data_IF_001378187970
#
_entry.id   IF_001378187970
#
_cell.length_a   1.000
_cell.length_b   1.000
_cell.length_c   1.000
_cell.angle_alpha   90.00
_cell.angle_beta   90.00
_cell.angle_gamma   90.00
#
_symmetry.space_group_name_H-M   'P 1'
#
loop_
_entity.id
_entity.type
_entity.pdbx_description
1 polymer ?
#
# COMPACT_ATOMS: atom_id res chain seq x y z
N UNK A 1 -16.04 -12.84 5.43
CA UNK A 1 -16.40 -14.35 5.62
C UNK A 1 -17.65 -14.53 4.72
N UNK A 2 -17.86 -15.26 3.94
CA UNK A 2 -19.10 -15.51 2.58
C UNK A 2 -19.53 -16.90 3.45
N UNK A 3 -20.99 -17.63 3.82
CA UNK A 3 -21.68 -18.31 4.06
C UNK A 3 -21.79 -19.23 2.57
N UNK A 4 -21.57 -20.15 2.32
CA UNK A 4 -21.90 -20.64 1.15
C UNK A 4 -23.18 -22.34 1.98
N UNK A 5 -24.68 -21.52 1.52
CA UNK A 5 -25.95 -22.02 2.17
C UNK A 5 -25.93 -23.57 1.76
N UNK A 6 -24.67 -23.97 0.52
CA UNK A 6 -25.45 -25.49 0.37
C UNK A 6 -24.60 -26.57 0.58
N UNK A 7 -23.07 -26.11 1.52
CA UNK A 7 -22.40 -27.22 2.52
C UNK A 7 -21.87 -27.15 3.63
N UNK A 8 -22.80 -26.36 4.52
CA UNK A 8 -22.70 -26.21 5.68
C UNK A 8 -21.18 -26.06 6.38
N UNK A 9 -20.58 -25.92 5.65
CA UNK A 9 -18.76 -25.92 6.11
C UNK A 9 -18.02 -24.92 6.19
N UNK A 10 -17.58 -24.38 7.48
CA UNK A 10 -17.15 -23.21 7.27
C UNK A 10 -15.09 -23.02 7.21
N UNK A 11 -15.26 -23.34 5.61
CA UNK A 11 -13.98 -23.07 5.44
C UNK A 11 -12.98 -21.70 5.32
N UNK A 12 -11.96 -22.07 6.23
CA UNK A 12 -11.08 -20.90 6.20
C UNK A 12 -10.26 -20.48 5.34
N UNK A 13 -10.69 -19.73 4.34
CA UNK A 13 -10.31 -19.02 3.65
C UNK A 13 -9.15 -17.99 3.36
N UNK A 14 -7.80 -18.49 3.85
CA UNK A 14 -6.73 -17.34 3.92
C UNK A 14 -6.65 -16.09 2.58
N UNK A 15 -7.65 -15.37 3.20
CA UNK A 15 -7.61 -13.76 2.37
C UNK A 15 -5.93 -13.61 1.92
N UNK A 16 -5.58 -12.94 0.79
CA UNK A 16 -4.00 -12.86 0.76
C UNK A 16 -3.88 -11.23 0.89
N UNK A 17 -3.12 -10.84 1.28
CA UNK A 17 -2.27 -9.57 1.65
C UNK A 17 -2.51 -8.69 0.57
N UNK A 18 -3.31 -7.23 1.44
CA UNK A 18 -3.34 -6.69 2.51
C UNK A 18 -4.94 -6.46 2.56
N UNK A 19 -5.27 -7.34 3.48
CA UNK A 19 -6.66 -6.92 4.27
C UNK A 19 -6.00 -6.17 5.31
N UNK A 20 -6.06 -5.52 6.10
CA UNK A 20 -5.47 -5.46 6.91
C UNK A 20 -5.20 -5.95 8.57
N UNK A 21 -4.15 -6.18 8.80
CA UNK A 21 -3.59 -7.00 9.56
C UNK A 21 -3.81 -6.58 10.99
N UNK A 22 -4.40 -5.58 11.20
CA UNK A 22 -3.81 -4.29 12.41
C UNK A 22 -5.58 -3.26 12.61
N UNK A 23 -6.19 -3.88 13.22
CA UNK A 23 -7.16 -3.38 14.41
C UNK A 23 -6.81 -4.76 15.62
N UNK A 24 -7.50 -4.44 16.40
CA UNK A 24 -7.45 -5.65 17.13
C UNK A 24 -8.26 -6.83 16.39
N UNK A 25 -7.84 -8.06 17.06
CA UNK A 25 -8.48 -9.36 15.90
C UNK A 25 -9.86 -8.77 15.89
N UNK A 26 -10.96 -7.98 16.66
CA UNK A 26 -12.39 -7.76 16.48
C UNK A 26 -12.42 -6.02 15.30
N UNK A 27 -11.30 -5.75 14.74
CA UNK A 27 -11.87 -4.42 14.27
C UNK A 27 -11.39 -4.68 12.48
N UNK A 28 -11.61 -3.47 11.55
CA UNK A 28 -11.42 -3.67 10.07
C UNK A 28 -11.25 -2.42 9.47
N UNK A 29 -10.29 -1.78 9.11
CA UNK A 29 -10.30 -0.62 8.06
C UNK A 29 -10.67 -1.32 6.87
N UNK A 30 -11.53 -0.20 5.99
CA UNK A 30 -11.70 -0.18 4.99
C UNK A 30 -12.27 0.93 4.23
N UNK A 31 -12.24 0.93 2.63
CA UNK A 31 -12.86 1.68 1.83
C UNK A 31 -14.24 1.72 1.53
N UNK A 32 -15.26 2.41 1.93
CA UNK A 32 -16.73 2.20 1.17
C UNK A 32 -17.00 3.58 1.20
N UNK A 33 -17.81 3.47 -0.64
CA UNK A 33 -17.82 4.74 -1.49
C UNK A 33 -16.56 5.53 -1.62
N UNK A 34 -16.89 6.79 -1.25
CA UNK A 34 -14.89 7.25 -0.70
C UNK A 34 -14.66 7.91 0.99
N UNK A 35 -14.94 6.89 1.96
CA UNK A 35 -14.91 7.25 2.98
C UNK A 35 -13.85 6.13 3.38
N UNK A 36 -12.73 6.76 3.97
CA UNK A 36 -11.98 5.52 5.04
C UNK A 36 -13.04 5.34 6.07
N UNK A 37 -13.43 3.75 6.06
CA UNK A 37 -14.04 3.70 7.58
C UNK A 37 -13.38 2.69 8.30
N UNK A 38 -13.31 2.54 9.75
CA UNK A 38 -13.09 1.78 10.83
C UNK A 38 -14.35 0.72 11.00
N UNK A 39 -14.84 -0.14 11.25
CA UNK A 39 -15.75 -1.27 11.68
C UNK A 39 -15.16 -1.65 13.20
N UNK A 40 -15.85 -1.96 14.10
CA UNK A 40 -15.44 -2.68 15.08
C UNK A 40 -16.69 -4.19 14.72
N UNK A 41 -15.79 -5.16 14.55
CA UNK A 41 -16.97 -6.74 14.17
C UNK A 41 -17.73 -6.96 15.65
N UNK A 42 -16.89 -7.02 16.22
CA UNK A 42 -17.57 -7.17 17.94
C UNK A 42 -18.78 -6.78 18.08
N UNK A 43 -19.17 -5.39 18.01
CA UNK A 43 -20.49 -4.29 18.09
C UNK A 43 -21.03 -4.12 16.43
N UNK A 44 -20.40 -4.11 15.26
CA UNK A 44 -20.71 -3.60 14.08
C UNK A 44 -21.03 -1.77 14.10
N UNK A 45 -19.99 -1.39 15.19
CA UNK A 45 -20.18 0.29 15.46
C UNK A 45 -19.05 0.55 14.14
N UNK A 46 -19.27 1.57 13.29
CA UNK A 46 -18.49 1.93 12.29
C UNK A 46 -18.16 3.45 12.58
N UNK A 47 -16.74 3.68 12.27
CA UNK A 47 -16.18 5.12 12.56
C UNK A 47 -15.55 5.77 11.27
N UNK A 48 -15.71 7.04 10.36
CA UNK A 48 -14.96 7.56 9.78
C UNK A 48 -13.92 7.94 10.03
N UNK A 49 -12.85 7.35 9.47
CA UNK A 49 -11.53 8.29 9.55
C UNK A 49 -10.78 8.91 8.85
N UNK A 50 -11.42 8.96 7.33
CA UNK A 50 -11.61 10.24 6.20
C UNK A 50 -12.43 9.93 5.38
N UNK A 51 -12.88 10.87 4.49
CA UNK A 51 -13.91 11.29 3.67
C UNK A 51 -12.92 11.37 2.44
N UNK A 52 -13.67 11.40 1.34
CA UNK A 52 -13.05 11.38 -0.62
C UNK A 52 -11.40 10.78 -0.64
N UNK A 53 -11.72 9.63 -0.10
CA UNK A 53 -10.34 8.85 -0.32
C UNK A 53 -10.26 8.28 -1.47
N UNK A 54 -9.73 8.33 -2.72
CA UNK A 54 -9.34 7.21 -3.74
C UNK A 54 -8.51 5.96 -3.38
N UNK A 55 -7.70 6.00 -2.83
CA UNK A 55 -6.97 4.69 -2.42
C UNK A 55 -7.00 4.53 -1.00
N UNK A 56 -6.35 3.15 -0.46
CA UNK A 56 -5.88 3.76 0.54
C UNK A 56 -4.68 2.45 0.99
N UNK A 57 -3.79 2.50 1.73
CA UNK A 57 -2.76 1.32 2.31
C UNK A 57 -2.68 0.84 3.69
N UNK A 58 -2.94 0.16 4.60
CA UNK A 58 -2.71 0.09 5.87
C UNK A 58 -1.68 -1.27 6.15
N UNK A 59 -0.92 -0.47 7.41
CA UNK A 59 -0.19 -1.45 8.13
C UNK A 59 -0.11 -1.14 9.39
N UNK A 60 -0.74 -2.07 10.22
CA UNK A 60 -0.08 -1.77 11.72
C UNK A 60 -1.12 -0.90 12.05
N UNK A 61 -0.46 0.21 12.43
CA UNK A 61 -1.08 1.11 13.35
C UNK A 61 -1.63 2.55 12.17
N UNK A 62 -1.21 1.95 11.34
CA UNK A 62 -1.25 3.71 10.40
C UNK A 62 -2.36 3.19 8.99
N UNK A 63 -2.22 4.29 8.41
CA UNK A 63 -3.21 4.07 7.17
C UNK A 63 -2.37 5.33 6.35
N UNK A 64 -2.18 4.51 4.97
CA UNK A 64 -1.77 5.58 4.19
C UNK A 64 -3.12 6.12 3.45
N UNK A 65 -3.47 7.30 2.74
CA UNK A 65 -4.67 7.59 2.05
C UNK A 65 -4.25 9.21 1.01
N UNK A 66 -4.33 8.55 -0.14
CA UNK A 66 -4.75 8.71 -1.13
C UNK A 66 -6.14 9.48 -1.12
N UNK A 67 -6.12 10.86 -1.64
CA UNK A 67 -7.44 11.91 -1.81
C UNK A 67 -6.75 12.94 -3.28
N UNK A 68 -8.01 13.78 -3.18
CA UNK A 68 -7.77 14.99 -4.11
C UNK A 68 -8.09 16.19 -3.19
N UNK A 69 -7.60 17.06 -3.62
CA UNK A 69 -7.33 18.29 -2.99
C UNK A 69 -7.75 19.42 -4.02
N UNK A 70 -8.76 19.77 -4.80
CA UNK A 70 -9.07 20.27 -6.26
C UNK A 70 -8.40 19.45 -7.13
N UNK A 71 -7.76 19.99 -7.74
CA UNK A 71 -6.65 19.44 -8.66
C UNK A 71 -5.18 18.28 -8.50
N UNK A 72 -4.87 18.57 -7.08
CA UNK A 72 -3.91 17.93 -6.72
C UNK A 72 -3.93 16.72 -5.62
N UNK A 73 -3.36 15.82 -5.82
CA UNK A 73 -3.22 14.36 -5.19
C UNK A 73 -2.65 14.98 -3.77
N UNK A 74 -2.79 14.19 -2.79
CA UNK A 74 -2.51 14.35 -1.65
C UNK A 74 -2.41 12.84 -0.71
N UNK A 75 -1.82 12.97 -0.25
CA UNK A 75 -1.51 11.23 0.59
C UNK A 75 -1.02 12.04 1.79
N UNK A 76 -1.76 11.32 2.66
CA UNK A 76 -1.98 11.12 3.96
C UNK A 76 -1.94 10.04 4.99
N UNK A 77 -0.83 10.13 5.67
CA UNK A 77 -0.97 8.89 6.50
C UNK A 77 -1.67 9.20 8.35
N UNK A 78 -2.18 8.61 8.51
CA UNK A 78 -3.27 8.11 9.71
C UNK A 78 -2.98 7.20 10.93
N UNK A 79 -2.60 8.04 11.87
CA UNK A 79 -2.53 6.49 12.89
C UNK A 79 -4.06 5.48 13.27
N UNK A 80 -4.02 4.83 13.93
CA UNK A 80 -5.32 3.91 14.48
C UNK A 80 -6.64 4.36 15.00
N UNK A 81 -6.15 5.91 15.70
CA UNK A 81 -7.15 6.81 16.06
C UNK A 81 -7.77 7.55 15.50
N UNK A 82 -7.52 7.88 13.76
CA UNK A 82 -7.65 8.88 12.97
C UNK A 82 -6.89 10.38 12.61
N UNK A 83 -5.47 10.27 13.62
CA UNK A 83 -5.24 11.75 13.59
C UNK A 83 -4.05 11.53 12.18
N UNK A 84 -3.82 12.45 11.82
CA UNK A 84 -2.90 12.97 10.59
C UNK A 84 -1.41 12.57 11.34
N UNK A 85 -0.37 11.98 11.01
CA UNK A 85 1.00 11.71 11.42
C UNK A 85 1.80 13.11 10.66
N UNK A 86 1.93 12.77 8.85
CA UNK A 86 2.76 13.59 8.24
C UNK A 86 1.67 13.50 6.79
N UNK A 87 1.33 14.07 6.10
CA UNK A 87 0.86 14.33 5.04
C UNK A 87 1.83 15.11 3.77
N UNK A 88 1.63 14.76 2.53
CA UNK A 88 2.23 15.36 1.34
C UNK A 88 1.36 15.66 -0.19
N UNK A 89 1.90 16.60 -0.86
CA UNK A 89 1.00 16.71 -2.41
C UNK A 89 2.25 16.21 -3.14
N UNK A 90 1.17 15.12 -4.02
CA UNK A 90 2.74 14.90 -5.33
C UNK A 90 2.84 15.90 -6.45
N UNK A 91 3.47 16.14 -6.68
CA UNK A 91 4.52 17.23 -7.41
C UNK A 91 3.74 16.78 -8.65
N UNK A 92 3.56 15.75 -9.53
CA UNK A 92 3.25 15.60 -10.61
C UNK A 92 1.98 14.23 -11.01
N UNK A 93 0.98 14.70 -11.44
CA UNK A 93 -0.23 14.08 -10.84
C UNK A 93 -0.55 13.02 -12.41
N UNK A 94 0.68 12.71 -12.45
CA UNK A 94 0.91 11.81 -13.60
C UNK A 94 1.33 10.18 -12.66
N UNK A 95 1.51 10.67 -11.87
CA UNK A 95 2.37 9.37 -10.83
C UNK A 95 0.79 8.74 -10.03
N UNK A 96 0.83 7.36 -10.38
CA UNK A 96 -0.03 6.88 -9.71
C UNK A 96 0.57 5.61 -8.88
N UNK A 97 0.45 5.74 -7.32
CA UNK A 97 1.11 4.66 -6.47
C UNK A 97 -0.39 3.52 -6.73
N UNK A 98 0.66 2.22 -7.00
CA UNK A 98 0.45 0.99 -7.11
C UNK A 98 0.50 -0.01 -5.59
N UNK A 99 1.41 0.39 -4.82
CA UNK A 99 2.14 -0.43 -3.29
C UNK A 99 2.54 0.35 -2.86
N UNK A 100 1.94 0.21 -1.31
CA UNK A 100 2.92 0.88 -0.18
C UNK A 100 3.59 0.13 0.83
N UNK A 101 4.87 0.37 1.45
CA UNK A 101 4.93 -0.57 2.86
C UNK A 101 5.54 0.39 3.60
N UNK A 102 4.88 0.06 4.89
CA UNK A 102 6.01 0.81 6.19
C UNK A 102 6.91 -0.38 6.88
N UNK A 103 7.91 1.07 6.45
CA UNK A 103 9.29 0.09 7.22
C UNK A 103 9.17 0.30 8.85
N UNK A 104 8.86 1.58 9.29
CA UNK A 104 8.43 2.05 10.65
C UNK A 104 7.84 2.71 10.79
N UNK A 105 7.10 3.57 11.79
CA UNK A 105 5.88 4.90 12.15
C UNK A 105 6.86 6.23 11.08
N UNK A 106 7.53 6.23 10.25
CA UNK A 106 8.04 7.41 10.20
C UNK A 106 8.35 7.35 8.71
N UNK A 107 8.69 5.81 8.14
CA UNK A 107 9.79 5.36 6.86
C UNK A 107 8.74 4.81 5.81
N UNK A 108 8.04 4.73 4.72
CA UNK A 108 7.01 4.01 3.92
C UNK A 108 8.19 3.97 2.81
N UNK A 109 7.82 2.82 2.10
CA UNK A 109 8.44 3.01 0.86
C UNK A 109 6.91 3.06 -0.06
N UNK A 110 7.02 3.49 -1.58
CA UNK A 110 6.17 3.30 -2.27
C UNK A 110 6.79 2.71 -3.47
N UNK A 111 5.40 1.91 -4.18
CA UNK A 111 5.62 2.10 -5.85
C UNK A 111 4.88 2.91 -6.25
N UNK A 112 5.85 3.81 -7.53
CA UNK A 112 4.49 4.92 -8.16
C UNK A 112 4.88 4.85 -9.79
N UNK A 113 4.10 4.61 -10.32
CA UNK A 113 4.34 4.59 -12.06
C UNK A 113 3.74 5.98 -12.55
N UNK A 114 4.96 6.10 -13.93
CA UNK A 114 4.47 7.34 -14.64
C UNK A 114 3.66 6.76 -15.53
N UNK A 115 2.20 7.72 -15.51
CA UNK A 115 1.39 6.92 -16.78
C UNK A 115 1.77 7.69 -18.10
N UNK A 116 2.66 8.50 -18.29
CA UNK A 116 2.73 10.04 -19.38
C UNK A 116 3.35 9.18 -20.31
N UNK A 117 4.43 8.17 -19.95
CA UNK A 117 5.29 7.88 -20.65
C UNK A 117 4.43 6.63 -21.94
N UNK A 118 4.56 6.82 -23.28
CA UNK A 118 4.24 5.80 -24.30
C UNK A 118 5.10 4.53 -23.60
N UNK A 119 5.81 3.81 -22.53
CA UNK A 119 5.98 2.83 -21.74
C UNK A 119 5.74 2.86 -19.86
N UNK A 120 4.65 3.13 -20.05
CA UNK A 120 4.59 3.47 -18.30
C UNK A 120 6.10 3.15 -17.57
N UNK A 121 6.83 3.98 -16.78
CA UNK A 121 7.85 3.95 -15.66
C UNK A 121 7.65 4.19 -14.84
N UNK A 122 7.53 2.63 -13.68
CA UNK A 122 7.83 2.51 -12.53
C UNK A 122 8.87 2.87 -11.72
N UNK A 123 8.66 3.60 -11.07
CA UNK A 123 9.86 4.27 -9.68
C UNK A 123 9.75 3.50 -8.07
N UNK A 124 10.58 2.88 -7.72
CA UNK A 124 10.55 2.85 -5.66
C UNK A 124 10.82 4.10 -5.26
N UNK A 125 10.07 4.52 -4.08
CA UNK A 125 10.46 5.91 -3.53
C UNK A 125 10.12 5.28 -2.24
N UNK A 126 11.43 6.57 -1.60
CA UNK A 126 11.08 6.01 0.32
C UNK A 126 11.12 7.73 0.34
N UNK A 127 9.89 7.36 1.13
CA UNK A 127 9.09 8.73 1.76
C UNK A 127 9.34 8.57 3.77
N UNK A 128 10.63 9.57 3.93
CA UNK A 128 10.59 9.65 4.97
C UNK A 128 9.98 10.79 6.17
N UNK A 129 9.27 11.00 7.52
CA UNK A 129 8.47 11.91 7.60
C UNK A 129 7.55 13.28 6.47
N UNK A 130 7.24 12.51 5.87
CA UNK A 130 6.21 12.78 4.76
C UNK A 130 6.96 13.53 3.68
N UNK A 131 8.72 13.40 3.84
CA UNK A 131 9.41 14.00 2.17
C UNK A 131 9.76 13.05 1.89
N UNK A 132 9.94 12.97 0.49
CA UNK A 132 10.35 12.17 -0.61
C UNK A 132 12.02 12.15 -0.53
N UNK A 133 12.91 11.55 0.48
CA UNK A 133 14.02 11.10 0.33
C UNK A 133 15.42 10.36 -0.58
N UNK A 134 14.52 9.79 -1.25
CA UNK A 134 15.16 8.79 -2.25
C UNK A 134 14.42 8.23 -3.24
N UNK A 135 14.30 8.37 -4.82
CA UNK A 135 13.72 7.33 -5.79
C UNK A 135 14.48 6.65 -6.62
N UNK A 136 14.39 5.87 -6.94
CA UNK A 136 14.93 4.87 -7.92
C UNK A 136 14.14 4.34 -9.01
N UNK A 137 14.51 4.67 -10.26
CA UNK A 137 13.72 4.01 -11.46
C UNK A 137 13.82 2.09 -11.40
N UNK A 138 12.37 1.60 -11.40
CA UNK A 138 12.35 0.11 -11.61
C UNK A 138 12.28 -0.28 -13.53
N UNK A 139 12.37 -1.51 -13.66
CA UNK A 139 12.71 -1.82 -14.61
C UNK A 139 10.70 -2.26 -14.68
N UNK A 140 10.28 -2.77 -13.92
CA UNK A 140 8.78 -3.04 -13.74
C UNK A 140 8.43 -3.14 -12.54
N UNK A 141 6.88 -2.04 -12.39
CA UNK A 141 6.11 -1.92 -11.52
C UNK A 141 5.22 -3.22 -10.73
N UNK A 142 4.14 -3.25 -9.36
CA UNK A 142 4.17 -4.39 -9.21
C UNK A 142 4.31 -4.89 -7.50
N UNK A 143 4.35 -6.07 -7.08
CA UNK A 143 4.34 -5.96 -6.06
C UNK A 143 5.32 -5.61 -5.13
N UNK A 144 5.27 -5.27 -3.89
CA UNK A 144 6.60 -4.60 -3.03
C UNK A 144 6.30 -5.46 -1.91
N UNK A 145 7.78 -5.82 -1.28
CA UNK A 145 8.09 -6.36 -0.17
C UNK A 145 8.97 -5.62 0.97
N UNK A 146 9.39 -5.38 1.78
CA UNK A 146 10.23 -4.35 2.30
C UNK A 146 10.95 -4.51 3.74
N UNK A 147 12.18 -5.12 4.14
CA UNK A 147 12.77 -4.89 4.91
C UNK A 147 13.94 -4.24 5.33
N UNK A 148 13.89 -3.29 6.05
CA UNK A 148 14.82 -2.11 5.93
C UNK A 148 15.44 -1.42 4.84
N UNK A 149 16.50 -1.35 4.04
CA UNK A 149 16.55 -0.35 2.78
C UNK A 149 16.69 -2.08 1.72
N UNK A 150 15.73 -2.61 1.83
CA UNK A 150 16.01 -3.82 1.20
C UNK A 150 14.74 -4.67 0.53
N UNK A 151 14.25 -3.96 -0.44
CA UNK A 151 12.99 -4.77 -1.08
C UNK A 151 12.87 -5.97 -2.17
N UNK A 152 12.02 -6.61 -2.11
CA UNK A 152 11.58 -7.46 -3.46
C UNK A 152 10.49 -6.71 -3.84
N UNK A 153 10.69 -6.68 -5.81
CA UNK A 153 10.02 -5.84 -6.54
C UNK A 153 9.67 -6.94 -7.58
N UNK A 154 8.13 -6.78 -8.20
CA UNK A 154 8.02 -6.84 -9.56
C UNK A 154 7.00 -7.95 -9.48
N UNK A 155 6.12 -8.32 -10.51
CA UNK A 155 4.89 -9.02 -10.33
C UNK A 155 5.08 -10.36 -9.38
N UNK A 156 6.07 -11.03 -9.23
CA UNK A 156 6.60 -12.05 -8.71
C UNK A 156 7.43 -12.25 -7.25
N UNK A 157 7.93 -11.08 -7.37
CA UNK A 157 8.63 -10.59 -6.05
C UNK A 157 10.06 -11.11 -6.53
N UNK A 158 10.09 -11.97 -7.55
CA UNK A 158 11.39 -12.09 -8.29
C UNK A 158 13.04 -11.33 -7.85
N UNK A 159 13.08 -10.04 -7.78
CA UNK A 159 13.87 -9.29 -7.75
C UNK A 159 13.86 -8.71 -6.53
N UNK A 160 15.18 -9.25 -6.26
CA UNK A 160 15.40 -8.19 -5.10
C UNK A 160 16.36 -6.83 -5.08
N UNK A 161 16.07 -5.94 -4.50
CA UNK A 161 16.66 -4.38 -4.76
C UNK A 161 17.35 -3.63 -3.49
N UNK A 162 18.15 -3.12 -3.72
CA UNK A 162 18.58 -2.20 -2.26
C UNK A 162 18.55 -0.97 -2.56
N UNK A 163 17.67 0.12 -2.03
CA UNK A 163 17.25 1.35 -2.38
C UNK A 163 18.36 2.06 -1.96
N UNK A 164 19.25 1.89 -1.16
CA UNK A 164 20.21 2.98 -0.76
C UNK A 164 21.91 2.84 -1.89
N UNK A 165 22.03 1.71 -2.52
CA UNK A 165 23.36 1.50 -3.41
C UNK A 165 22.23 1.38 -4.60
N UNK A 166 21.05 1.14 -4.82
CA UNK A 166 20.96 1.15 -6.20
C UNK A 166 20.84 -1.08 -6.37
N UNK A 167 21.73 -1.32 -5.71
CA UNK A 167 21.84 -2.45 -6.28
C UNK A 167 20.92 -3.60 -6.78
N UNK A 168 20.69 -4.44 -7.35
CA UNK A 168 19.60 -5.61 -8.25
C UNK A 168 20.22 -7.15 -8.20
N UNK A 169 19.39 -7.79 -7.62
CA UNK A 169 19.95 -9.03 -8.12
C UNK A 169 18.50 -10.02 -8.11
N UNK A 170 18.36 -10.34 -9.52
CA UNK A 170 17.35 -11.68 -9.51
C UNK A 170 17.65 -12.47 -8.97
N UNK A 171 16.65 -13.03 -7.62
CA UNK A 171 17.08 -14.39 -7.28
C UNK A 171 16.03 -15.24 -7.26
N UNK A 172 14.90 -15.26 -8.18
CA UNK A 172 14.22 -16.40 -8.30
C UNK A 172 13.91 -15.66 -10.03
N UNK A 173 14.99 -17.13 -10.65
CA UNK A 173 14.31 -17.27 -12.02
C UNK A 173 13.74 -19.05 -12.41
N UNK A 174 12.51 -18.11 -12.69
CA UNK A 174 11.53 -19.53 -13.20
C UNK A 174 11.53 -19.46 -14.81
N UNK A 175 12.31 -20.81 -14.81
CA UNK A 175 12.38 -21.00 -16.35
C UNK A 175 11.36 -21.83 -16.72
N UNK A 176 10.45 -20.62 -18.02
CA UNK A 176 9.58 -21.56 -18.40
C UNK A 176 9.79 -22.96 -18.42
N UNK A 177 8.41 -23.96 -18.18
CA UNK A 177 8.41 -25.38 -18.24
C UNK A 177 7.86 -25.33 -20.01
N UNK A 178 9.16 -25.97 -20.28
CA UNK A 178 9.19 -26.62 -21.78
C UNK A 178 7.71 -27.17 -22.35
#
# INVERSE_FOLDING_TARGET
MRYDANDDTLVAVMLPDPFPSWLDAEELVYMEDLDVVKQLLSTGEKTTLANNANQFHSATDQVLIESFEGEQIRYAVLNAIGEEKYSWFVEDHSFVMEQAVFLDENTLMMTVTDQTEMMPTSFLVKIQDGEEVKRQKLPEGGSLDCKGDKCLIGYSLDTWINIETGERVKWLEIEPLE
#
